data_IF_561170197712
#
_entry.id   IF_561170197712
#
_cell.length_a   1.000
_cell.length_b   1.000
_cell.length_c   1.000
_cell.angle_alpha   90.00
_cell.angle_beta   90.00
_cell.angle_gamma   90.00
#
_symmetry.space_group_name_H-M   'P 1'
#
loop_
_entity.id
_entity.type
_entity.pdbx_description
1 polymer ?
#
# COMPACT_ATOMS: atom_id res chain seq x y z
N UNK A 1 59.81 0.42 -2.47
CA UNK A 1 58.79 1.33 -1.53
C UNK A 1 57.75 1.33 -2.32
N UNK A 2 57.75 0.60 -3.80
CA UNK A 2 56.53 0.95 -4.67
C UNK A 2 55.27 -0.48 -4.75
N UNK A 3 55.79 -1.33 -4.24
CA UNK A 3 55.08 -2.54 -4.18
C UNK A 3 53.77 -2.33 -2.96
N UNK A 4 54.25 -1.83 -1.47
CA UNK A 4 53.25 -1.24 -0.83
C UNK A 4 52.58 -0.59 -1.08
N UNK A 5 52.72 0.13 -1.85
CA UNK A 5 51.52 1.13 -2.50
C UNK A 5 51.03 0.34 -3.68
N UNK A 6 51.00 -0.36 -4.18
CA UNK A 6 50.18 -1.23 -4.91
C UNK A 6 49.11 -1.91 -4.81
N UNK A 7 50.11 -2.56 -3.80
CA UNK A 7 49.06 -3.06 -2.87
C UNK A 7 47.57 -2.62 -2.14
N UNK A 8 47.96 -1.52 -1.84
CA UNK A 8 47.31 -1.13 -1.10
C UNK A 8 46.07 -0.49 -2.00
N UNK A 9 46.80 0.35 -3.01
CA UNK A 9 45.24 0.57 -4.30
C UNK A 9 44.64 -0.32 -4.72
N UNK A 10 45.40 -1.29 -5.23
CA UNK A 10 44.16 -2.87 -5.51
C UNK A 10 43.61 -3.11 -4.36
N UNK A 11 43.82 -3.73 -2.95
CA UNK A 11 43.24 -3.76 -2.01
C UNK A 11 42.04 -2.85 -1.62
N UNK A 12 42.30 -1.71 -1.82
CA UNK A 12 40.83 -0.73 -1.59
C UNK A 12 40.08 -0.15 -2.99
N UNK A 13 40.78 -0.73 -4.03
CA UNK A 13 39.82 -0.96 -5.09
C UNK A 13 38.68 -2.10 -5.29
N UNK A 14 39.40 -3.18 -4.60
CA UNK A 14 38.70 -4.56 -4.26
C UNK A 14 37.89 -4.04 -3.57
N UNK A 15 37.63 -3.57 -2.33
CA UNK A 15 36.93 -3.00 -1.18
C UNK A 15 35.80 -2.01 -2.04
N UNK A 16 36.08 -1.14 -2.59
CA UNK A 16 34.93 -0.34 -2.97
C UNK A 16 33.79 -1.45 -4.22
N UNK A 17 34.91 -2.05 -5.08
CA UNK A 17 33.82 -2.88 -5.61
C UNK A 17 33.05 -3.72 -4.92
N UNK A 18 33.06 -4.15 -4.22
CA UNK A 18 32.05 -5.28 -2.90
C UNK A 18 30.79 -4.73 -2.60
N UNK A 19 31.67 -3.23 -1.96
CA UNK A 19 30.33 -2.18 -1.32
C UNK A 19 29.23 -2.02 -3.05
N UNK A 20 29.51 -1.64 -4.61
CA UNK A 20 28.72 -1.46 -5.50
C UNK A 20 27.69 -2.47 -5.63
N UNK A 21 28.63 -3.70 -5.97
CA UNK A 21 27.52 -4.60 -6.08
C UNK A 21 26.59 -4.97 -5.10
N UNK A 22 26.35 -5.23 -3.71
CA UNK A 22 25.53 -5.29 -2.35
C UNK A 22 24.13 -4.63 -3.50
N UNK A 23 23.32 -4.95 -4.67
CA UNK A 23 22.27 -4.39 -5.54
C UNK A 23 20.87 -5.21 -4.13
N UNK A 24 20.28 -4.82 -3.37
CA UNK A 24 19.33 -5.12 -2.94
C UNK A 24 18.10 -5.08 -4.59
N UNK A 25 17.49 -6.05 -4.12
CA UNK A 25 16.70 -6.27 -5.33
C UNK A 25 15.42 -6.16 -4.33
N UNK A 26 14.75 -5.08 -5.12
CA UNK A 26 13.44 -4.70 -4.54
C UNK A 26 12.31 -5.56 -4.23
N UNK A 27 11.71 -5.85 -3.39
CA UNK A 27 10.98 -6.92 -3.06
C UNK A 27 9.69 -6.64 -4.80
N UNK A 28 9.95 -7.77 -5.62
CA UNK A 28 8.63 -8.19 -6.48
C UNK A 28 7.28 -7.93 -6.18
N UNK A 29 6.33 -7.01 -6.43
CA UNK A 29 4.95 -6.85 -6.02
C UNK A 29 4.31 -8.13 -6.74
N UNK A 30 3.41 -9.03 -5.56
CA UNK A 30 3.01 -10.10 -6.13
C UNK A 30 1.56 -9.60 -7.52
N UNK A 31 2.32 -10.65 -8.55
CA UNK A 31 1.97 -10.80 -9.99
C UNK A 31 0.35 -11.23 -9.88
N UNK A 32 0.38 -11.71 -8.81
CA UNK A 32 -1.34 -12.37 -8.75
C UNK A 32 -2.64 -10.93 -8.64
N UNK A 33 -2.00 -9.78 -8.24
CA UNK A 33 -2.71 -8.54 -8.16
C UNK A 33 -2.76 -7.63 -9.58
N UNK A 34 -4.27 -7.34 -9.94
CA UNK A 34 -4.13 -6.39 -11.11
C UNK A 34 -4.63 -5.71 -10.47
N UNK A 35 -3.87 -4.13 -10.95
CA UNK A 35 -3.91 -2.86 -10.44
C UNK A 35 -3.82 -1.90 -11.82
N UNK A 36 -4.46 -0.85 -11.49
CA UNK A 36 -5.00 0.69 -12.22
C UNK A 36 -5.20 1.66 -11.90
N UNK A 37 -4.76 2.28 -12.52
CA UNK A 37 -5.49 3.67 -12.16
C UNK A 37 -6.45 4.76 -13.30
N UNK A 38 -7.83 4.48 -12.91
CA UNK A 38 -8.50 5.25 -13.97
C UNK A 38 -8.36 6.69 -14.29
N UNK A 39 -8.56 7.32 -15.09
CA UNK A 39 -8.68 9.11 -15.57
C UNK A 39 -8.75 9.90 -14.37
N UNK A 40 -9.62 9.91 -13.58
CA UNK A 40 -10.04 10.44 -12.40
C UNK A 40 -8.90 10.60 -11.18
N UNK A 41 -7.93 9.48 -11.50
CA UNK A 41 -6.68 9.31 -10.31
C UNK A 41 -7.70 8.20 -9.45
N UNK A 42 -8.68 7.62 -9.41
CA UNK A 42 -8.82 6.65 -9.20
C UNK A 42 -7.97 5.19 -9.25
N UNK A 43 -7.78 4.85 -7.87
CA UNK A 43 -6.50 3.32 -7.90
C UNK A 43 -7.63 2.05 -7.72
N UNK A 44 -7.21 1.30 -8.18
CA UNK A 44 -7.78 0.06 -8.30
C UNK A 44 -7.34 -1.29 -7.54
N UNK A 45 -7.18 -2.01 -7.50
CA UNK A 45 -6.65 -3.24 -6.99
C UNK A 45 -7.68 -4.51 -7.24
N UNK A 46 -7.34 -5.80 -7.90
CA UNK A 46 -8.05 -6.81 -8.04
C UNK A 46 -7.27 -8.13 -7.90
N UNK A 47 -7.62 -8.82 -6.77
CA UNK A 47 -7.20 -10.43 -6.68
C UNK A 47 -8.05 -11.17 -7.08
N UNK A 48 -7.88 -12.12 -8.24
CA UNK A 48 -8.90 -13.10 -9.06
C UNK A 48 -8.10 -14.31 -7.90
N UNK A 49 -8.82 -14.58 -7.28
CA UNK A 49 -9.04 -16.28 -6.27
C UNK A 49 -9.52 -17.29 -6.72
N UNK A 50 -9.08 -17.81 -8.14
CA UNK A 50 -10.23 -19.09 -8.70
C UNK A 50 -9.82 -20.16 -8.08
N UNK A 51 -8.91 -20.66 -7.12
CA UNK A 51 -8.90 -21.80 -6.65
C UNK A 51 -9.87 -21.83 -5.59
N UNK A 52 -10.82 -20.92 -4.80
CA UNK A 52 -11.64 -20.91 -3.95
C UNK A 52 -13.09 -20.41 -4.63
N UNK A 53 -13.66 -20.34 -5.66
CA UNK A 53 -14.97 -20.31 -6.73
C UNK A 53 -15.93 -19.96 -5.28
N UNK A 54 -16.51 -20.96 -4.17
CA UNK A 54 -17.47 -21.02 -3.47
C UNK A 54 -17.72 -19.80 -2.44
N UNK A 55 -15.85 -19.14 -1.96
CA UNK A 55 -15.94 -17.99 -1.35
C UNK A 55 -16.53 -16.65 -1.51
N UNK A 56 -16.85 -16.12 -0.38
CA UNK A 56 -17.05 -14.71 -0.63
C UNK A 56 -16.37 -13.79 -1.20
N UNK A 57 -16.91 -12.66 -1.64
CA UNK A 57 -16.19 -11.75 -2.44
C UNK A 57 -16.08 -10.77 -1.80
N UNK A 58 -14.94 -10.14 -1.29
CA UNK A 58 -14.61 -9.16 -0.03
C UNK A 58 -14.51 -7.48 -1.13
N UNK A 59 -15.35 -6.47 -0.95
CA UNK A 59 -15.30 -5.25 -1.15
C UNK A 59 -14.26 -4.20 -0.42
N UNK A 60 -13.53 -3.52 -0.53
CA UNK A 60 -12.76 -2.63 0.41
C UNK A 60 -12.28 -1.53 -0.29
N UNK A 61 -13.33 -0.25 -0.08
CA UNK A 61 -12.71 1.05 -0.38
C UNK A 61 -11.86 1.59 0.91
N UNK A 62 -10.87 1.94 0.55
CA UNK A 62 -9.71 3.10 1.09
C UNK A 62 -9.73 4.26 0.62
N UNK A 63 -10.06 5.16 2.08
CA UNK A 63 -9.85 6.84 1.22
C UNK A 63 -8.71 7.42 2.38
N UNK A 64 -7.59 7.89 1.80
CA UNK A 64 -6.58 8.53 2.65
C UNK A 64 -6.88 9.59 3.51
N UNK A 65 -7.73 9.49 4.56
CA UNK A 65 -8.74 10.70 5.05
C UNK A 65 -8.68 10.49 6.11
N UNK A 66 -8.22 10.87 7.46
CA UNK A 66 -8.20 10.60 9.40
C UNK A 66 -8.24 11.46 9.75
N UNK A 67 -8.16 11.15 11.35
CA UNK A 67 -8.54 12.12 12.17
C UNK A 67 -7.17 13.42 12.56
N UNK A 68 -6.67 12.83 11.47
CA UNK A 68 -5.16 13.57 11.57
C UNK A 68 -4.93 14.69 10.62
N UNK A 69 -6.28 14.82 9.42
CA UNK A 69 -6.74 15.82 8.93
C UNK A 69 -7.76 16.84 9.19
N UNK A 70 -8.39 16.42 10.44
CA UNK A 70 -9.39 17.04 10.84
C UNK A 70 -9.11 18.78 11.47
N UNK A 71 -9.41 19.88 11.14
CA UNK A 71 -9.36 21.24 12.10
C UNK A 71 -10.22 21.14 13.31
N UNK A 72 -10.08 21.72 14.24
CA UNK A 72 -10.85 21.83 15.62
C UNK A 72 -12.24 21.89 15.71
N UNK A 73 -12.61 22.26 14.29
CA UNK A 73 -14.42 22.69 14.15
C UNK A 73 -15.06 21.76 14.02
N UNK A 74 -14.09 20.38 13.13
CA UNK A 74 -14.39 19.53 12.54
C UNK A 74 -13.91 18.15 13.17
N UNK A 75 -13.88 18.33 14.67
CA UNK A 75 -13.57 16.69 15.43
C UNK A 75 -14.83 16.12 15.19
N UNK A 76 -13.46 14.26 14.99
CA UNK A 76 -14.65 13.26 15.19
C UNK A 76 -15.47 13.21 13.58
N UNK A 77 -15.30 13.97 12.79
CA UNK A 77 -15.66 13.90 11.19
C UNK A 77 -15.36 12.33 10.32
N UNK A 78 -14.27 12.37 10.59
CA UNK A 78 -13.30 11.20 10.08
C UNK A 78 -14.36 9.80 10.29
N UNK A 79 -14.80 9.90 11.54
CA UNK A 79 -15.18 8.70 12.28
C UNK A 79 -16.93 8.63 11.78
N UNK A 80 -17.47 9.88 11.80
CA UNK A 80 -19.00 10.38 11.79
C UNK A 80 -20.02 10.07 10.35
N UNK A 81 -18.47 10.15 9.01
CA UNK A 81 -19.09 10.39 7.43
C UNK A 81 -18.79 9.13 7.14
N UNK A 82 -18.71 7.97 7.75
CA UNK A 82 -18.73 7.00 7.30
C UNK A 82 -20.11 6.09 7.25
N UNK A 83 -20.25 6.41 8.80
CA UNK A 83 -21.77 6.32 9.36
C UNK A 83 -23.03 6.78 8.52
N UNK A 84 -22.69 8.22 7.91
CA UNK A 84 -23.71 8.58 7.38
C UNK A 84 -24.01 8.25 5.87
N UNK A 85 -22.64 7.56 5.08
CA UNK A 85 -22.90 7.16 3.96
C UNK A 85 -23.61 5.93 4.25
N UNK A 86 -23.60 4.92 5.55
CA UNK A 86 -24.30 3.44 5.03
C UNK A 86 -25.82 3.97 5.59
N UNK A 87 -26.01 4.91 5.83
CA UNK A 87 -27.75 5.39 6.32
C UNK A 87 -28.10 6.17 4.92
N UNK A 88 -27.29 6.19 4.36
CA UNK A 88 -27.58 7.36 3.08
C UNK A 88 -28.63 6.04 1.64
N UNK A 89 -29.79 6.26 1.92
CA UNK A 89 -30.36 5.06 0.85
C UNK A 89 -30.75 5.83 -0.77
N UNK A 90 -29.68 6.72 -1.16
CA UNK A 90 -29.85 7.26 -2.78
C UNK A 90 -29.47 6.38 -3.63
N UNK A 91 -29.48 5.46 -3.63
CA UNK A 91 -29.21 4.61 -4.69
C UNK A 91 -30.38 4.18 -5.82
N UNK A 92 -30.37 4.84 -6.83
CA UNK A 92 -31.09 4.29 -8.09
C UNK A 92 -31.55 2.82 -8.06
N UNK A 93 -33.12 2.75 -8.27
CA UNK A 93 -33.29 1.35 -8.12
C UNK A 93 -33.48 0.96 -9.27
N UNK A 94 -33.19 1.13 -10.83
CA UNK A 94 -33.11 0.83 -11.84
C UNK A 94 -31.42 -0.30 -12.45
N UNK A 95 -30.77 0.05 -11.42
CA UNK A 95 -29.73 -0.92 -12.04
C UNK A 95 -29.22 -1.62 -10.76
N UNK A 96 -29.97 -2.04 -10.05
CA UNK A 96 -29.56 -3.31 -9.04
C UNK A 96 -28.90 -4.69 -9.12
N UNK A 97 -28.50 -4.35 -9.84
CA UNK A 97 -27.49 -5.99 -10.19
C UNK A 97 -27.39 -6.82 -8.42
N UNK A 98 -26.50 -8.04 -8.93
CA UNK A 98 -26.15 -8.52 -7.78
C UNK A 98 -25.21 -8.00 -6.70
N UNK A 99 -24.96 -7.23 -6.89
CA UNK A 99 -23.47 -6.32 -6.04
C UNK A 99 -23.84 -5.70 -4.70
N UNK A 100 -25.06 -5.99 -4.34
CA UNK A 100 -25.64 -5.16 -3.12
C UNK A 100 -25.05 -6.35 -1.82
N UNK A 101 -23.86 -6.63 -1.90
CA UNK A 101 -22.95 -7.34 -0.85
C UNK A 101 -22.25 -6.30 0.05
N UNK A 102 -22.53 -6.37 1.18
CA UNK A 102 -21.68 -6.51 2.14
C UNK A 102 -20.57 -5.18 2.29
N UNK A 103 -20.85 -4.40 2.41
CA UNK A 103 -19.76 -2.91 3.22
C UNK A 103 -19.60 -2.94 4.71
N UNK A 104 -18.36 -4.03 4.47
CA UNK A 104 -17.26 -3.52 5.26
C UNK A 104 -16.20 -2.72 5.58
N UNK A 105 -16.56 -1.64 5.57
CA UNK A 105 -15.61 -0.40 5.38
C UNK A 105 -14.68 -0.82 6.84
N UNK A 106 -13.63 -1.44 6.33
CA UNK A 106 -12.56 -1.89 7.92
C UNK A 106 -11.35 -0.54 7.82
N UNK A 107 -12.41 0.74 8.82
CA UNK A 107 -11.81 2.07 9.05
C UNK A 107 -10.65 0.96 10.36
N UNK A 108 -9.26 1.01 9.31
CA UNK A 108 -8.19 0.10 10.22
C UNK A 108 -7.31 1.55 9.58
N UNK A 109 -7.36 2.30 10.27
CA UNK A 109 -6.21 3.75 10.41
C UNK A 109 -5.25 2.59 11.44
N UNK A 110 -3.47 3.40 10.54
CA UNK A 110 -2.26 2.66 11.26
C UNK A 110 -1.59 1.62 11.22
N UNK A 111 -1.43 1.41 9.35
CA UNK A 111 0.11 2.08 9.01
C UNK A 111 0.48 2.62 8.72
N UNK A 112 1.33 3.20 9.93
CA UNK A 112 2.23 4.62 9.12
C UNK A 112 3.22 4.43 7.92
N UNK A 113 2.71 5.82 7.11
CA UNK A 113 3.91 5.68 5.85
C UNK A 113 4.62 6.88 6.21
N UNK A 114 6.04 6.62 6.50
CA UNK A 114 7.09 7.26 7.00
C UNK A 114 7.18 8.11 5.72
N UNK A 115 7.33 9.29 5.68
CA UNK A 115 7.93 9.97 4.57
C UNK A 115 9.36 10.17 4.22
N UNK A 116 9.67 9.23 3.27
CA UNK A 116 10.97 9.48 2.18
C UNK A 116 12.30 8.58 3.39
N UNK A 117 12.87 8.03 2.61
CA UNK A 117 14.40 7.42 2.39
C UNK A 117 14.85 7.25 3.94
N UNK A 118 15.38 6.20 4.12
CA UNK A 118 16.26 5.09 4.67
C UNK A 118 15.97 3.65 5.77
N UNK A 119 16.53 2.87 5.53
CA UNK A 119 17.16 2.09 5.92
C UNK A 119 16.04 0.91 7.38
N UNK A 120 15.85 -0.20 6.75
CA UNK A 120 16.13 -1.71 7.11
C UNK A 120 15.20 -1.98 8.98
N UNK A 121 14.03 -2.31 8.36
CA UNK A 121 13.33 -3.12 9.61
C UNK A 121 12.73 -4.54 8.56
N UNK A 122 13.38 -5.51 9.05
CA UNK A 122 12.98 -6.91 8.46
C UNK A 122 11.70 -7.09 9.90
N UNK A 123 10.91 -7.36 9.40
CA UNK A 123 9.54 -8.43 10.18
C UNK A 123 9.68 -9.33 9.76
N UNK A 124 10.55 -10.19 10.86
CA UNK A 124 9.99 -11.66 10.96
C UNK A 124 9.15 -11.80 12.29
N UNK A 125 8.38 -12.95 12.30
CA UNK A 125 7.63 -13.21 13.57
C UNK A 125 8.73 -13.70 14.78
#
# INVERSE_FOLDING_TARGET
MQGTKIRLLTGGLLMMATVVMCRQKALQPDPAWQQGTLANGFQWQVLATPQRPSDRIEVRLSVNIGSLSESTQQSGFSHFIPRLALNAKRWPPDHAGPFAMASRVLTRSVLCRPPSSLMTTVCLT
#
